data_IF_010793066942
#
_entry.id   IF_010793066942
#
_cell.length_a   1.000
_cell.length_b   1.000
_cell.length_c   1.000
_cell.angle_alpha   90.00
_cell.angle_beta   90.00
_cell.angle_gamma   90.00
#
_symmetry.space_group_name_H-M   'P 1'
#
loop_
_entity.id
_entity.type
_entity.pdbx_description
1 polymer ?
#
# COMPACT_ATOMS: atom_id res chain seq x y z
N UNK A 1 1.83 35.73 54.32
CA UNK A 1 3.16 35.74 53.20
C UNK A 1 3.82 34.41 52.99
N UNK A 2 3.55 33.70 52.09
CA UNK A 2 3.43 32.54 51.53
C UNK A 2 5.27 32.23 51.95
N UNK A 3 5.96 31.38 52.23
CA UNK A 3 7.48 31.20 52.20
C UNK A 3 7.76 30.94 50.45
N UNK A 4 9.05 31.72 50.13
CA UNK A 4 9.50 31.60 48.95
C UNK A 4 9.88 30.29 48.37
N UNK A 5 10.23 29.26 49.35
CA UNK A 5 10.24 27.90 49.16
C UNK A 5 9.17 26.72 48.69
N UNK A 6 7.82 27.85 49.25
CA UNK A 6 6.26 27.23 48.82
C UNK A 6 5.70 27.73 47.85
N UNK A 7 6.22 28.75 47.24
CA UNK A 7 6.16 29.47 45.81
C UNK A 7 6.80 28.34 44.28
N UNK A 8 7.66 28.17 44.45
CA UNK A 8 8.70 27.07 44.09
C UNK A 8 8.64 25.77 44.15
N UNK A 9 8.12 25.78 44.97
CA UNK A 9 7.39 24.10 44.96
C UNK A 9 6.32 24.36 44.04
N UNK A 10 5.29 24.61 44.12
CA UNK A 10 4.17 24.80 43.91
C UNK A 10 4.32 25.55 41.83
N UNK A 11 5.38 25.74 41.20
CA UNK A 11 5.78 26.00 40.33
C UNK A 11 6.45 24.97 39.52
N UNK A 12 7.39 24.24 40.71
CA UNK A 12 7.64 23.29 40.00
C UNK A 12 6.75 21.81 39.64
N UNK A 13 5.89 22.08 40.44
CA UNK A 13 4.62 20.69 40.54
C UNK A 13 3.17 20.90 39.44
N UNK A 14 3.40 22.17 38.69
CA UNK A 14 2.80 22.98 37.89
C UNK A 14 3.52 22.36 36.58
N UNK A 15 4.79 22.78 36.45
CA UNK A 15 5.45 22.54 35.36
C UNK A 15 5.71 21.27 35.01
N UNK A 16 5.73 20.39 35.98
CA UNK A 16 5.66 18.31 35.88
C UNK A 16 4.23 18.05 35.71
N UNK A 17 3.49 18.57 35.73
CA UNK A 17 1.93 18.28 35.95
C UNK A 17 1.62 18.66 34.25
N UNK A 18 1.74 19.89 34.00
CA UNK A 18 2.06 20.31 32.51
C UNK A 18 2.78 19.87 31.40
N UNK A 19 3.81 19.38 31.83
CA UNK A 19 4.85 18.38 30.73
C UNK A 19 4.14 16.80 30.61
N UNK A 20 3.44 16.68 31.76
CA UNK A 20 3.09 15.15 31.68
C UNK A 20 1.70 15.04 30.98
N UNK A 21 1.15 16.59 30.89
CA UNK A 21 -0.32 16.37 29.79
C UNK A 21 -0.05 16.34 28.80
N UNK A 22 0.90 17.23 28.31
CA UNK A 22 1.71 17.24 26.59
C UNK A 22 2.27 16.26 26.37
N UNK A 23 3.14 15.06 27.50
CA UNK A 23 3.57 13.87 26.21
C UNK A 23 2.20 13.02 26.63
N UNK A 24 1.25 13.26 27.87
CA UNK A 24 0.00 12.03 27.72
C UNK A 24 -1.20 12.67 26.33
N UNK A 25 -1.36 13.55 26.33
CA UNK A 25 -1.78 14.20 24.83
C UNK A 25 -0.86 13.22 23.04
N UNK A 26 0.23 13.94 23.34
CA UNK A 26 0.97 13.18 22.09
C UNK A 26 0.64 12.11 22.08
N UNK A 27 0.94 11.11 23.28
CA UNK A 27 0.54 9.20 23.65
C UNK A 27 -0.73 8.96 23.05
N UNK A 28 -1.84 9.80 23.68
CA UNK A 28 -3.36 9.67 23.36
C UNK A 28 -3.22 9.69 21.65
N UNK A 29 -3.11 10.28 21.24
CA UNK A 29 -2.54 10.47 19.62
C UNK A 29 -2.79 9.67 18.97
N UNK A 30 -1.62 8.86 19.43
CA UNK A 30 -0.76 7.73 18.69
C UNK A 30 -1.77 6.30 19.07
N UNK A 31 -2.73 6.34 19.95
CA UNK A 31 -3.69 5.03 20.23
C UNK A 31 -4.90 5.10 19.91
N UNK A 32 -5.19 6.01 19.30
CA UNK A 32 -6.91 6.26 19.05
C UNK A 32 -7.07 6.04 17.45
N UNK A 33 -5.98 6.22 16.31
CA UNK A 33 -6.12 5.68 15.26
C UNK A 33 -5.23 5.11 14.44
N UNK A 34 -5.32 4.21 13.60
CA UNK A 34 -4.22 3.74 12.93
C UNK A 34 -3.64 4.60 12.08
N UNK A 35 -1.95 4.23 12.30
CA UNK A 35 -1.30 5.47 11.35
C UNK A 35 -1.56 5.18 9.63
N UNK A 36 -2.37 5.52 8.67
CA UNK A 36 -2.57 5.23 7.26
C UNK A 36 -0.94 6.00 6.71
N UNK A 37 -0.25 4.49 6.38
CA UNK A 37 1.06 5.54 5.69
C UNK A 37 0.76 5.83 4.27
N UNK A 38 1.49 6.79 4.12
CA UNK A 38 1.76 7.42 2.73
C UNK A 38 1.90 6.78 1.14
N UNK A 39 0.63 6.38 0.97
CA UNK A 39 0.48 5.24 -0.63
C UNK A 39 1.63 5.86 -1.89
N UNK A 40 1.95 7.20 -2.15
CA UNK A 40 2.47 7.58 -2.75
C UNK A 40 3.89 6.85 -2.53
N UNK A 41 4.95 6.46 -1.26
CA UNK A 41 6.00 6.04 -1.41
C UNK A 41 5.57 4.60 -1.96
N UNK A 42 4.98 3.53 -0.53
CA UNK A 42 4.83 2.10 -0.86
C UNK A 42 3.79 1.92 -2.63
N UNK A 43 2.39 2.45 -2.85
CA UNK A 43 1.93 2.45 -3.84
C UNK A 43 2.61 2.08 -5.41
N UNK A 44 3.76 2.70 -5.68
CA UNK A 44 4.07 2.56 -7.47
C UNK A 44 4.90 1.25 -7.15
N UNK A 45 5.49 0.51 -6.23
CA UNK A 45 6.75 -0.62 -5.82
C UNK A 45 5.74 -2.03 -5.36
N UNK A 46 4.53 -2.05 -5.04
CA UNK A 46 3.21 -2.79 -4.93
C UNK A 46 2.54 -2.95 -5.88
N UNK A 47 1.81 -1.96 -6.84
CA UNK A 47 2.08 -1.95 -8.25
C UNK A 47 2.60 -2.90 -9.07
N UNK A 48 4.28 -2.29 -8.95
CA UNK A 48 4.78 -3.03 -9.70
C UNK A 48 5.38 -4.46 -9.19
N UNK A 49 5.30 -4.62 -8.21
CA UNK A 49 5.08 -6.25 -7.53
C UNK A 49 3.62 -6.95 -8.46
N UNK A 50 2.68 -6.56 -8.05
CA UNK A 50 1.49 -6.91 -8.61
C UNK A 50 1.55 -7.27 -10.16
N UNK A 51 2.39 -6.09 -10.97
CA UNK A 51 1.97 -5.99 -12.40
C UNK A 51 3.33 -7.27 -12.99
N UNK A 52 4.50 -7.39 -12.13
CA UNK A 52 5.58 -8.53 -12.18
C UNK A 52 5.27 -10.07 -11.97
N UNK A 53 4.31 -9.90 -11.02
CA UNK A 53 4.05 -11.36 -10.55
C UNK A 53 2.64 -11.79 -11.64
N UNK A 54 1.96 -11.17 -12.36
CA UNK A 54 1.13 -11.18 -13.39
C UNK A 54 1.76 -11.52 -14.87
N UNK A 55 2.77 -10.44 -15.18
CA UNK A 55 3.15 -10.43 -15.93
C UNK A 55 4.49 -12.33 -16.49
N UNK A 56 4.75 -12.60 -15.20
CA UNK A 56 6.03 -13.67 -14.79
C UNK A 56 4.79 -15.05 -14.77
N UNK A 57 2.97 -14.68 -14.38
CA UNK A 57 2.26 -15.81 -14.53
C UNK A 57 2.61 -16.62 -16.02
N UNK A 58 2.01 -18.40 -15.64
CA UNK A 58 1.94 -18.80 -16.66
C UNK A 58 0.93 -19.03 -17.97
N UNK A 59 1.23 -19.27 -19.32
CA UNK A 59 0.17 -19.39 -20.28
C UNK A 59 -0.51 -19.91 -20.23
N UNK A 60 -0.33 -21.02 -19.77
CA UNK A 60 -1.36 -22.52 -18.96
C UNK A 60 -1.57 -22.77 -17.92
N UNK A 61 -2.06 -21.85 -17.14
CA UNK A 61 -1.79 -22.16 -15.00
C UNK A 61 -2.59 -23.37 -14.73
N UNK A 62 -2.08 -24.31 -13.98
CA UNK A 62 -2.86 -24.97 -13.00
C UNK A 62 -3.68 -24.59 -12.33
N UNK A 63 -5.17 -25.75 -12.04
CA UNK A 63 -5.64 -24.72 -10.89
C UNK A 63 -5.03 -24.16 -9.24
N UNK A 64 -4.12 -25.57 -8.91
CA UNK A 64 -3.10 -24.44 -7.90
C UNK A 64 -2.79 -23.14 -8.21
N UNK A 65 -2.16 -23.26 -9.48
CA UNK A 65 -1.39 -21.41 -9.67
C UNK A 65 -2.63 -20.62 -9.67
N UNK A 66 -4.10 -20.54 -10.06
CA UNK A 66 -4.78 -19.90 -10.00
C UNK A 66 -5.35 -19.80 -9.10
N UNK A 67 -5.20 -20.87 -7.98
CA UNK A 67 -5.65 -20.10 -6.69
C UNK A 67 -5.09 -19.43 -6.11
N UNK A 68 -3.62 -20.40 -6.22
CA UNK A 68 -2.63 -18.49 -5.63
C UNK A 68 -2.68 -17.32 -5.86
N UNK A 69 -2.32 -17.03 -7.44
CA UNK A 69 -2.79 -15.65 -7.59
C UNK A 69 -4.26 -15.01 -7.33
N UNK A 70 -5.28 -15.51 -6.91
CA UNK A 70 -6.48 -15.46 -6.49
C UNK A 70 -6.25 -14.97 -5.05
N UNK A 71 -5.82 -16.06 -4.42
CA UNK A 71 -5.03 -15.71 -3.10
C UNK A 71 -4.30 -14.64 -2.74
N UNK A 72 -3.45 -14.06 -3.24
CA UNK A 72 -2.62 -13.59 -3.84
C UNK A 72 -3.07 -12.15 -3.41
N UNK A 73 -3.87 -12.04 -4.66
CA UNK A 73 -4.59 -10.15 -4.92
C UNK A 73 -5.98 -10.50 -4.30
N UNK A 74 -6.76 -11.15 -3.83
CA UNK A 74 -7.69 -11.23 -2.26
C UNK A 74 -7.03 -10.95 -0.89
N UNK A 75 -5.72 -11.14 -0.62
CA UNK A 75 -5.21 -10.98 0.61
C UNK A 75 -4.66 -9.44 0.51
N UNK A 76 -4.44 -8.71 -0.30
CA UNK A 76 -3.97 -7.60 -0.14
C UNK A 76 -4.92 -6.58 0.53
N UNK A 77 -6.17 -6.15 0.24
CA UNK A 77 -6.68 -5.08 1.00
C UNK A 77 -6.89 -5.49 2.07
N UNK A 78 -6.42 -6.29 2.69
CA UNK A 78 -6.66 -6.77 4.47
C UNK A 78 -5.44 -6.14 4.78
N UNK A 79 -4.03 -6.14 4.28
CA UNK A 79 -2.61 -5.87 3.99
C UNK A 79 -2.15 -4.75 4.49
N UNK A 80 -3.02 -3.89 3.50
CA UNK A 80 -2.45 -2.65 2.98
C UNK A 80 -2.32 -1.86 4.11
N UNK A 81 -1.45 -1.36 4.49
CA UNK A 81 -1.18 -0.27 5.10
C UNK A 81 -1.99 1.13 4.88
N UNK A 82 -3.52 1.17 4.64
CA UNK A 82 -3.99 2.60 4.29
C UNK A 82 -5.57 2.16 4.27
N UNK A 83 -6.51 2.52 5.40
CA UNK A 83 -7.67 2.36 5.50
C UNK A 83 -8.43 2.52 4.04
N UNK A 84 -8.52 3.42 3.48
CA UNK A 84 -9.20 3.77 2.85
C UNK A 84 -8.74 3.18 1.32
N UNK A 85 -7.68 2.75 0.95
CA UNK A 85 -7.02 1.98 -0.08
C UNK A 85 -7.47 0.27 0.15
N UNK A 86 -7.89 -0.23 1.28
CA UNK A 86 -8.34 -1.56 1.75
C UNK A 86 -9.48 -1.34 1.49
N UNK A 87 -10.29 -0.63 1.72
CA UNK A 87 -11.85 -0.17 1.33
C UNK A 87 -11.84 -0.59 -0.12
N UNK A 88 -11.60 0.64 -0.60
CA UNK A 88 -11.79 0.97 -2.49
C UNK A 88 -11.11 -0.26 -3.20
N UNK A 89 -9.89 -0.89 -2.55
CA UNK A 89 -9.37 -2.41 -2.92
C UNK A 89 -11.00 -3.40 -3.37
N UNK A 90 -10.91 -3.64 -2.11
CA UNK A 90 -12.42 -4.50 -1.98
C UNK A 90 -13.59 -4.46 -2.72
N UNK A 91 -14.20 -2.78 -3.17
CA UNK A 91 -14.72 -2.49 -3.70
C UNK A 91 -15.09 -2.81 -5.17
N UNK A 92 -13.31 -2.75 -5.49
CA UNK A 92 -12.88 -2.47 -6.81
C UNK A 92 -13.09 -4.14 -7.39
N UNK A 93 -12.44 -5.26 -6.58
CA UNK A 93 -12.32 -6.51 -6.61
C UNK A 93 -14.39 -6.87 -6.90
N UNK A 94 -14.66 -6.32 -6.23
CA UNK A 94 -16.39 -7.11 -5.88
C UNK A 94 -16.76 -6.31 -7.23
N UNK A 95 -16.50 -5.43 -8.58
CA UNK A 95 -16.43 -4.69 -9.63
C UNK A 95 -15.83 -5.52 -10.61
N UNK A 96 -14.90 -5.81 -10.15
CA UNK A 96 -13.15 -6.44 -11.30
C UNK A 96 -12.51 -7.70 -10.83
N UNK A 97 -13.34 -8.43 -10.72
CA UNK A 97 -12.90 -10.13 -9.51
C UNK A 97 -11.74 -10.41 -10.72
N UNK A 98 -10.50 -10.87 -10.69
CA UNK A 98 -9.18 -11.43 -10.90
C UNK A 98 -9.03 -12.48 -12.50
N UNK A 99 -8.98 -12.20 -12.97
CA UNK A 99 -9.33 -13.29 -13.97
C UNK A 99 -7.57 -13.70 -14.16
N UNK A 100 -7.36 -14.96 -14.12
CA UNK A 100 -6.41 -16.01 -13.98
C UNK A 100 -6.05 -16.92 -14.74
N UNK A 101 -6.58 -16.85 -15.89
CA UNK A 101 -6.93 -18.24 -17.09
C UNK A 101 -5.66 -18.03 -17.74
N UNK A 102 -4.85 -17.03 -18.41
CA UNK A 102 -3.42 -17.21 -18.44
C UNK A 102 -2.79 -15.79 -18.20
N UNK A 103 -1.56 -16.23 -18.61
CA UNK A 103 -0.66 -14.40 -18.45
C UNK A 103 -1.41 -13.41 -18.79
N UNK A 104 -2.21 -13.17 -20.11
CA UNK A 104 -2.30 -12.17 -20.84
C UNK A 104 -3.77 -11.86 -20.04
N UNK A 105 -4.86 -13.02 -19.66
CA UNK A 105 -5.83 -12.39 -18.76
C UNK A 105 -5.69 -11.61 -17.76
N UNK A 106 -4.05 -12.27 -16.65
CA UNK A 106 -3.81 -11.75 -15.62
C UNK A 106 -3.19 -10.49 -15.45
N UNK A 107 -2.23 -10.60 -16.28
CA UNK A 107 -1.82 -9.15 -16.77
C UNK A 107 -2.68 -7.70 -17.16
N UNK A 108 -3.44 -8.35 -17.99
CA UNK A 108 -4.92 -7.43 -18.40
C UNK A 108 -5.46 -6.87 -17.19
N UNK A 109 -5.98 -8.00 -16.38
CA UNK A 109 -6.54 -7.66 -15.47
C UNK A 109 -6.02 -6.81 -14.02
N UNK A 110 -4.56 -6.68 -13.92
CA UNK A 110 -4.08 -6.18 -13.39
C UNK A 110 -4.06 -4.37 -13.98
N UNK A 111 -3.91 -4.59 -15.21
CA UNK A 111 -4.04 -2.95 -15.83
C UNK A 111 -5.01 -2.50 -15.82
N UNK A 112 -6.53 -3.35 -15.74
CA UNK A 112 -7.60 -2.54 -15.69
C UNK A 112 -8.19 -2.26 -14.44
N UNK A 113 -7.67 -2.99 -13.52
CA UNK A 113 -8.29 -2.78 -11.99
C UNK A 113 -7.15 -1.58 -11.71
N UNK A 114 -6.15 -1.72 -11.95
CA UNK A 114 -5.00 -0.19 -11.38
C UNK A 114 -5.63 1.34 -12.41
N UNK A 115 -6.11 0.86 -13.96
CA UNK A 115 -6.74 2.48 -14.06
C UNK A 115 -7.83 2.42 -13.40
N UNK A 116 -8.98 1.66 -13.07
CA UNK A 116 -10.12 2.31 -11.64
C UNK A 116 -9.42 2.78 -10.47
N UNK A 117 -8.21 2.68 -10.54
CA UNK A 117 -7.46 3.34 -9.05
C UNK A 117 -6.97 4.79 -9.66
N UNK A 118 -6.80 4.66 -10.90
CA UNK A 118 -5.86 5.61 -11.62
C UNK A 118 -7.13 6.67 -11.77
N UNK A 119 -8.83 6.47 -12.25
CA UNK A 119 -9.82 6.91 -12.59
C UNK A 119 -9.69 7.34 -10.93
N UNK A 120 -10.18 7.02 -9.84
CA UNK A 120 -10.69 7.64 -8.68
C UNK A 120 -9.66 8.51 -8.20
N UNK A 121 -8.34 8.33 -8.52
CA UNK A 121 -7.44 9.21 -7.92
C UNK A 121 -7.06 10.72 -8.78
N UNK A 122 -7.82 10.62 -9.96
CA UNK A 122 -7.99 11.47 -11.40
C UNK A 122 -6.46 11.81 -12.32
N UNK A 123 -5.99 10.25 -12.09
CA UNK A 123 -4.26 10.11 -12.80
C UNK A 123 -4.72 9.31 -14.32
N UNK A 124 -4.07 10.07 -15.06
CA UNK A 124 -3.90 9.25 -16.73
C UNK A 124 -4.44 8.14 -16.49
N UNK A 125 -5.56 7.44 -17.38
CA UNK A 125 -5.73 6.25 -18.11
C UNK A 125 -4.46 5.50 -19.13
N UNK A 126 -4.20 4.25 -18.89
CA UNK A 126 -2.93 3.86 -19.54
C UNK A 126 -3.31 2.67 -20.47
N UNK A 127 -2.75 2.42 -21.79
CA UNK A 127 -3.44 1.47 -22.44
C UNK A 127 -3.04 0.26 -22.28
N UNK A 128 -3.54 -0.72 -22.47
CA UNK A 128 -3.20 -2.22 -22.47
C UNK A 128 -1.62 -2.08 -23.42
N UNK A 129 -1.71 -1.80 -24.77
CA UNK A 129 -0.31 -1.44 -25.43
C UNK A 129 0.53 -1.29 -24.90
N UNK A 130 0.40 0.33 -24.16
CA UNK A 130 1.68 0.82 -23.70
C UNK A 130 2.37 0.30 -22.24
N UNK A 131 1.30 -0.59 -21.88
CA UNK A 131 2.08 -1.29 -20.39
C UNK A 131 2.55 -2.39 -20.50
N UNK A 132 2.23 -3.33 -22.13
CA UNK A 132 2.45 -4.69 -22.21
C UNK A 132 3.77 -4.30 -23.20
N UNK A 133 4.15 -2.96 -23.82
CA UNK A 133 5.13 -2.70 -24.81
C UNK A 133 6.21 -2.31 -23.51
N UNK A 134 6.03 -1.47 -22.14
CA UNK A 134 7.15 -1.35 -20.86
C UNK A 134 7.48 -2.65 -20.79
N UNK A 135 6.65 -3.40 -19.70
CA UNK A 135 6.73 -4.75 -19.48
C UNK A 135 7.82 -5.26 -20.03
N UNK A 136 7.52 -5.53 -21.64
CA UNK A 136 8.58 -6.25 -22.46
C UNK A 136 9.74 -5.64 -22.65
N UNK A 137 9.82 -4.18 -22.66
CA UNK A 137 11.30 -3.72 -22.93
C UNK A 137 12.03 -3.63 -21.33
N UNK A 138 11.34 -3.74 -20.53
CA UNK A 138 12.03 -3.58 -19.10
C UNK A 138 12.51 -5.29 -18.74
N UNK A 139 11.99 -6.25 -19.37
CA UNK A 139 12.67 -7.77 -18.90
C UNK A 139 13.16 -8.14 -20.37
N UNK A 140 13.14 -7.22 -21.49
CA UNK A 140 13.99 -8.29 -22.30
C UNK A 140 15.66 -7.05 -21.95
N UNK A 141 15.72 -6.56 -21.30
CA UNK A 141 17.30 -5.80 -20.55
C UNK A 141 18.17 -7.02 -19.77
N UNK A 142 19.40 -7.21 -20.23
CA UNK A 142 19.91 -8.58 -19.27
C UNK A 142 20.15 -8.41 -18.22
N UNK A 143 19.74 -9.70 -17.27
CA UNK A 143 20.16 -9.76 -16.00
C UNK A 143 21.25 -9.44 -15.77
N UNK A 144 22.46 -8.40 -15.85
CA UNK A 144 23.70 -8.34 -15.71
C UNK A 144 23.49 -7.03 -14.37
N UNK A 145 24.12 -7.82 -13.21
CA UNK A 145 23.83 -7.23 -11.71
C UNK A 145 22.48 -7.14 -10.83
N UNK A 146 22.17 -8.43 -10.28
CA UNK A 146 21.47 -8.18 -8.87
C UNK A 146 22.24 -7.72 -7.96
N UNK A 147 22.26 -6.29 -7.82
CA UNK A 147 22.48 -5.68 -6.38
C UNK A 147 20.95 -5.63 -5.73
N UNK A 148 21.42 -6.57 -4.56
CA UNK A 148 20.34 -6.09 -3.54
C UNK A 148 20.80 -4.87 -2.54
N UNK A 149 20.96 -4.07 -2.87
CA UNK A 149 21.12 -3.01 -1.58
C UNK A 149 19.51 -2.75 -1.04
N UNK A 150 19.41 -3.55 0.06
CA UNK A 150 18.42 -2.57 1.14
C UNK A 150 18.61 -1.25 1.76
#
# INVERSE_FOLDING_TARGET
>A
MYSPMLVIAIILLLLIVLCSRASREQYTVFRRGGFTLNPNFWGPDLWRSIHSVAYGFPDNPSDKEKAEAKKFIYSLPDILPCKECQTHFKDNLKKLPPEVNSKIDFFNWTIDIHNIVNQQLSKPIRTREEIHKHYKDLYSTTCDKFVVET
#
